data_IF_027081801854
#
_entry.id   IF_027081801854
#
_cell.length_a   1.000
_cell.length_b   1.000
_cell.length_c   1.000
_cell.angle_alpha   90.00
_cell.angle_beta   90.00
_cell.angle_gamma   90.00
#
_symmetry.space_group_name_H-M   'P 1'
#
loop_
_entity.id
_entity.type
_entity.pdbx_description
1 polymer ?
#
# COMPACT_ATOMS: atom_id res chain seq x y z
N UNK A 1 2.15 13.67 -12.97
CA UNK A 1 0.22 13.81 -11.88
C UNK A 1 -0.38 12.50 -11.60
N UNK A 2 -0.55 12.40 -10.72
CA UNK A 2 -1.07 11.45 -10.17
C UNK A 2 -3.13 11.53 -9.94
N UNK A 3 -3.06 11.01 -10.70
CA UNK A 3 -5.17 11.27 -11.09
C UNK A 3 -5.52 10.17 -10.09
N UNK A 4 -5.63 9.09 -9.57
CA UNK A 4 -6.16 8.45 -8.18
C UNK A 4 -5.54 7.93 -7.31
N UNK A 5 -6.05 7.68 -6.53
CA UNK A 5 -5.79 6.74 -4.85
C UNK A 5 -6.92 6.13 -5.02
N UNK A 6 -6.19 4.81 -4.36
CA UNK A 6 -6.96 3.45 -3.95
C UNK A 6 -6.69 3.47 -2.92
N UNK A 7 -7.39 2.95 -1.57
CA UNK A 7 -7.53 2.71 -0.13
C UNK A 7 -7.67 1.00 -0.13
N UNK A 8 -7.10 0.29 0.17
CA UNK A 8 -7.45 -0.96 -0.17
C UNK A 8 -6.81 -1.52 1.60
N UNK A 9 -8.23 -2.29 2.13
CA UNK A 9 -8.17 -3.35 3.31
C UNK A 9 -7.49 -4.35 3.27
N UNK A 10 -6.39 -4.58 4.02
CA UNK A 10 -5.53 -5.85 4.10
C UNK A 10 -6.34 -7.09 5.23
N UNK A 11 -6.91 -8.02 4.70
CA UNK A 11 -6.87 -8.42 6.03
C UNK A 11 -6.36 -9.45 7.10
N UNK A 12 -6.24 -9.86 8.21
CA UNK A 12 -5.89 -10.56 8.99
C UNK A 12 -4.36 -11.61 8.23
N UNK A 13 -5.32 -12.02 7.65
CA UNK A 13 -4.08 -13.22 6.30
C UNK A 13 -3.53 -12.16 5.29
N UNK A 14 -3.13 -11.10 5.63
CA UNK A 14 -2.28 -10.29 4.88
C UNK A 14 -2.56 -10.21 3.47
N UNK A 15 -1.86 -10.42 2.53
CA UNK A 15 -1.50 -10.38 0.92
C UNK A 15 -2.77 -11.94 0.51
N UNK A 16 -2.95 -12.86 1.34
CA UNK A 16 -3.34 -13.71 0.84
C UNK A 16 -5.13 -13.31 0.78
N UNK A 17 -5.56 -12.10 1.62
CA UNK A 17 -6.70 -12.13 1.66
C UNK A 17 -7.75 -11.20 0.59
N UNK A 18 -6.45 -10.71 0.14
CA UNK A 18 -6.51 -9.65 -1.21
C UNK A 18 -7.33 -10.45 -2.34
N UNK A 19 -7.85 -10.27 -3.20
CA UNK A 19 -8.25 -10.20 -4.87
C UNK A 19 -7.39 -9.88 -5.32
N UNK A 20 -7.12 -10.38 -6.90
CA UNK A 20 -6.04 -10.35 -7.35
C UNK A 20 -5.77 -8.90 -8.25
N UNK A 21 -7.04 -8.44 -7.75
CA UNK A 21 -6.98 -6.87 -8.68
C UNK A 21 -6.39 -6.28 -7.69
N UNK A 22 -6.62 -6.18 -6.08
CA UNK A 22 -5.98 -5.22 -5.29
C UNK A 22 -4.53 -5.47 -5.19
N UNK A 23 -3.85 -6.69 -5.08
CA UNK A 23 -2.78 -6.86 -5.16
C UNK A 23 -1.93 -6.60 -6.49
N UNK A 24 -2.39 -6.59 -7.67
CA UNK A 24 -1.92 -5.22 -8.83
C UNK A 24 -2.01 -4.10 -8.70
N UNK A 25 -2.80 -3.67 -7.97
CA UNK A 25 -3.10 -2.18 -7.30
C UNK A 25 -1.88 -2.03 -6.90
N UNK A 26 -1.24 -2.69 -5.43
CA UNK A 26 -0.36 -2.29 -4.81
C UNK A 26 0.80 -2.38 -5.10
N UNK A 27 1.48 -3.84 -6.42
CA UNK A 27 2.41 -4.06 -7.07
C UNK A 27 2.69 -3.30 -7.90
N UNK A 28 1.91 -2.43 -8.76
CA UNK A 28 2.02 -1.28 -9.97
C UNK A 28 1.92 0.18 -9.55
N UNK A 29 1.53 0.74 -8.10
CA UNK A 29 0.93 1.89 -7.74
C UNK A 29 2.93 2.32 -8.02
N UNK A 30 2.96 3.55 -8.11
CA UNK A 30 4.03 4.80 -8.23
C UNK A 30 4.38 4.90 -6.92
N UNK A 31 3.33 4.72 -6.18
CA UNK A 31 3.57 5.35 -4.31
C UNK A 31 2.61 4.39 -3.53
N UNK A 32 3.08 3.71 -2.60
CA UNK A 32 2.50 3.11 -1.53
C UNK A 32 2.72 4.01 -0.02
N UNK A 33 1.32 4.12 0.15
CA UNK A 33 1.49 4.67 2.09
C UNK A 33 0.62 3.16 2.70
N UNK A 34 1.46 3.27 3.84
CA UNK A 34 0.53 2.32 4.77
C UNK A 34 1.83 2.14 6.11
N UNK A 35 0.77 1.42 6.82
CA UNK A 35 1.86 1.29 8.55
C UNK A 35 2.84 0.21 7.96
N UNK A 36 4.38 -0.02 8.63
CA UNK A 36 5.33 -0.76 8.26
C UNK A 36 5.19 -1.06 8.34
N UNK A 37 4.05 -2.58 9.07
CA UNK A 37 4.05 -4.40 9.16
C UNK A 37 3.09 -4.06 7.57
N UNK A 38 2.35 -3.61 7.29
CA UNK A 38 1.74 -3.57 5.80
C UNK A 38 2.85 -3.64 4.81
N UNK A 39 3.21 -2.30 4.61
CA UNK A 39 4.50 -2.42 3.73
C UNK A 39 5.61 -3.42 3.37
N UNK A 40 5.81 -3.61 4.81
CA UNK A 40 6.68 -5.45 4.62
C UNK A 40 5.93 -6.69 4.32
N UNK A 41 4.48 -6.70 4.23
CA UNK A 41 3.80 -7.80 3.45
C UNK A 41 3.56 -7.59 2.20
N UNK A 42 4.38 -6.50 1.06
CA UNK A 42 4.23 -6.46 -0.20
C UNK A 42 5.29 -6.15 -0.58
N UNK A 43 6.28 -6.90 -0.92
CA UNK A 43 7.89 -7.33 -0.86
C UNK A 43 7.76 -7.14 -2.53
N UNK A 44 6.69 -7.00 -3.16
CA UNK A 44 6.72 -7.38 -5.06
C UNK A 44 6.80 -5.69 -5.18
N UNK A 45 6.07 -4.32 -3.88
CA UNK A 45 5.35 -3.35 -4.55
C UNK A 45 7.09 -2.52 -5.33
N UNK A 46 6.88 -2.30 -7.13
CA UNK A 46 7.41 -1.36 -7.36
C UNK A 46 7.88 0.41 -6.90
N UNK A 47 6.71 0.88 -6.82
CA UNK A 47 6.78 1.63 -5.99
C UNK A 47 7.72 2.36 -4.68
N UNK A 48 7.50 3.53 -4.92
CA UNK A 48 7.97 4.35 -3.66
C UNK A 48 7.09 3.59 -2.47
N UNK A 49 7.58 3.15 -1.16
CA UNK A 49 7.23 2.96 -0.52
C UNK A 49 7.05 4.02 0.94
N UNK A 50 5.84 4.93 1.48
CA UNK A 50 5.86 5.52 2.19
C UNK A 50 5.45 4.65 3.60
N UNK A 51 6.22 4.97 4.67
CA UNK A 51 6.00 4.96 6.30
C UNK A 51 5.16 5.94 7.13
N UNK A 52 3.49 5.31 7.16
CA UNK A 52 2.78 6.15 8.03
C UNK A 52 2.86 5.54 9.67
N UNK A 53 3.68 6.76 10.15
CA UNK A 53 3.35 6.59 12.19
C UNK A 53 1.97 7.14 12.69
N UNK A 54 1.87 8.26 11.91
CA UNK A 54 0.63 8.62 12.95
C UNK A 54 -0.21 8.86 12.03
N UNK A 55 -0.52 10.48 11.94
CA UNK A 55 -1.47 11.01 10.98
C UNK A 55 -0.41 11.23 9.34
N UNK A 56 -1.57 10.79 8.36
CA UNK A 56 -1.06 11.34 6.82
C UNK A 56 -0.77 12.60 6.67
N UNK A 57 -1.44 13.45 7.66
CA UNK A 57 -1.01 15.00 7.22
C UNK A 57 0.55 14.82 8.20
N UNK A 58 1.20 14.27 8.57
CA UNK A 58 2.77 14.55 9.01
C UNK A 58 3.53 13.92 7.76
N UNK A 59 3.09 13.44 6.78
CA UNK A 59 3.70 13.15 5.43
C UNK A 59 3.82 14.37 4.52
N UNK A 60 4.65 14.97 4.77
CA UNK A 60 4.87 16.37 3.74
C UNK A 60 6.10 16.08 2.47
#
# INVERSE_FOLDING_TARGET
>A
MWDRVYIVGVGPEGPESLPPKALRLIEEAEIVFGGERLLEMFPKSEGEKVPLKHNLSDVS
#
